data_IF_637077729919
#
_entry.id   IF_637077729919
#
_cell.length_a   1.000
_cell.length_b   1.000
_cell.length_c   1.000
_cell.angle_alpha   90.00
_cell.angle_beta   90.00
_cell.angle_gamma   90.00
#
_symmetry.space_group_name_H-M   'P 1'
#
loop_
_entity.id
_entity.type
_entity.pdbx_description
1 polymer ?
#
# COMPACT_ATOMS: atom_id res chain seq x y z
N UNK A 1 33.45 10.11 15.52
CA UNK A 1 32.17 9.33 16.25
C UNK A 1 32.03 7.84 16.34
N UNK A 2 31.91 7.30 15.38
CA UNK A 2 33.38 5.90 14.86
C UNK A 2 34.30 5.39 15.44
N UNK A 3 35.38 6.32 15.46
CA UNK A 3 36.66 5.74 16.30
C UNK A 3 36.27 6.01 17.74
N UNK A 4 35.26 6.35 18.60
CA UNK A 4 35.09 6.18 19.73
C UNK A 4 34.36 4.88 20.18
N UNK A 5 33.35 4.45 19.24
CA UNK A 5 32.78 3.25 19.03
C UNK A 5 33.98 1.82 18.91
N UNK A 6 34.30 2.16 18.33
CA UNK A 6 35.97 1.11 17.80
C UNK A 6 36.48 0.97 19.06
N UNK A 7 36.64 2.05 19.80
CA UNK A 7 37.13 1.98 21.04
C UNK A 7 36.77 1.83 22.44
N UNK A 8 35.34 1.89 22.37
CA UNK A 8 34.27 1.74 23.28
C UNK A 8 33.94 0.28 23.28
N UNK A 9 33.70 -0.42 22.12
CA UNK A 9 32.95 -1.46 22.07
C UNK A 9 34.18 -2.47 21.89
N UNK A 10 35.43 -2.05 22.02
CA UNK A 10 36.70 -3.24 21.35
C UNK A 10 36.66 -3.42 20.24
N UNK A 11 36.39 -3.00 19.28
CA UNK A 11 36.22 -3.79 17.86
C UNK A 11 37.80 -3.37 17.14
N UNK A 12 38.21 -4.03 16.44
CA UNK A 12 38.98 -4.41 15.80
C UNK A 12 38.89 -4.09 14.02
N UNK A 13 38.35 -3.47 12.96
CA UNK A 13 38.40 -2.73 11.82
C UNK A 13 39.38 -3.46 10.87
N UNK A 14 40.48 -3.74 11.29
CA UNK A 14 41.30 -4.69 10.46
C UNK A 14 40.82 -6.14 10.43
N UNK A 15 40.47 -6.31 11.30
CA UNK A 15 40.05 -8.12 11.49
C UNK A 15 38.36 -8.19 11.34
N UNK A 16 37.64 -7.06 10.76
CA UNK A 16 36.15 -6.90 9.99
C UNK A 16 36.00 -6.86 8.86
N UNK A 17 35.61 -8.31 8.19
CA UNK A 17 35.19 -8.55 6.59
C UNK A 17 34.34 -7.28 6.43
N UNK A 18 34.88 -6.74 4.92
CA UNK A 18 34.04 -5.77 4.41
C UNK A 18 32.64 -6.55 4.03
N UNK A 19 31.40 -6.40 4.20
CA UNK A 19 29.80 -7.17 3.76
C UNK A 19 29.81 -6.67 2.60
N UNK A 20 29.38 -7.29 1.79
CA UNK A 20 29.10 -7.17 -0.39
C UNK A 20 28.49 -6.42 -0.28
N UNK A 21 27.11 -5.70 0.43
CA UNK A 21 26.25 -4.79 0.18
C UNK A 21 27.24 -3.48 0.24
N UNK A 22 27.77 -3.18 1.51
CA UNK A 22 29.17 -2.14 1.62
C UNK A 22 29.84 -2.07 0.21
N UNK A 23 30.37 -3.16 -0.20
CA UNK A 23 31.16 -3.30 -1.42
C UNK A 23 30.19 -2.56 -2.49
N UNK A 24 29.07 -3.05 -2.47
CA UNK A 24 28.24 -2.50 -4.28
C UNK A 24 27.77 -0.78 -3.70
N UNK A 25 27.51 -0.90 -2.73
CA UNK A 25 27.49 0.59 -2.56
C UNK A 25 28.58 1.16 -2.51
N UNK A 26 29.97 1.76 -2.09
CA UNK A 26 30.86 1.96 -2.36
C UNK A 26 30.89 1.98 -3.66
N UNK A 27 31.39 1.06 -4.82
CA UNK A 27 31.43 0.62 -5.91
C UNK A 27 30.73 1.78 -6.91
N UNK A 28 29.46 1.42 -6.16
CA UNK A 28 28.01 2.48 -7.12
C UNK A 28 28.53 4.21 -6.87
N UNK A 29 29.05 4.71 -5.64
CA UNK A 29 28.99 6.08 -5.51
C UNK A 29 30.63 6.17 -5.91
N UNK A 30 31.58 5.57 -6.13
CA UNK A 30 33.07 5.86 -6.62
C UNK A 30 32.73 5.75 -8.45
N UNK A 31 31.80 4.48 -8.99
CA UNK A 31 31.48 4.54 -10.62
C UNK A 31 30.80 5.42 -10.99
N UNK A 32 30.22 6.68 -9.89
CA UNK A 32 29.20 7.74 -10.31
C UNK A 32 30.13 8.71 -10.28
N UNK A 33 30.91 9.06 -9.34
CA UNK A 33 32.27 9.91 -8.97
C UNK A 33 33.31 9.94 -10.58
N UNK A 34 33.24 8.67 -10.95
CA UNK A 34 34.49 8.73 -11.75
C UNK A 34 33.63 9.52 -13.39
N UNK A 35 32.27 9.28 -12.54
CA UNK A 35 31.37 9.76 -14.46
C UNK A 35 30.80 8.11 -15.60
N UNK A 36 31.41 6.83 -14.71
CA UNK A 36 30.61 5.99 -15.05
C UNK A 36 29.06 5.92 -14.67
N UNK A 37 28.41 6.80 -15.38
CA UNK A 37 26.62 6.88 -15.24
C UNK A 37 26.38 6.17 -16.45
N UNK A 38 25.12 5.25 -16.58
CA UNK A 38 24.53 4.30 -17.35
C UNK A 38 23.65 5.09 -18.53
N UNK A 39 23.84 5.18 -19.80
CA UNK A 39 23.33 6.18 -20.58
C UNK A 39 24.18 7.28 -20.72
N UNK A 40 25.00 7.54 -20.18
CA UNK A 40 25.90 9.06 -20.11
C UNK A 40 27.03 8.78 -20.63
N UNK A 41 27.73 9.28 -21.35
CA UNK A 41 28.93 9.08 -22.54
C UNK A 41 29.98 9.74 -21.31
N UNK A 42 30.60 8.93 -20.99
CA UNK A 42 31.84 9.16 -19.94
C UNK A 42 32.80 10.61 -19.99
N UNK A 43 33.02 11.17 -19.95
CA UNK A 43 33.95 12.59 -19.89
C UNK A 43 34.94 11.80 -20.78
N UNK A 44 35.53 12.37 -21.66
CA UNK A 44 36.67 12.41 -22.45
C UNK A 44 37.66 13.62 -22.25
N UNK A 45 39.04 12.76 -22.26
CA UNK A 45 39.69 13.83 -21.42
C UNK A 45 40.27 15.31 -21.32
N UNK A 46 39.07 15.83 -22.36
CA UNK A 46 38.72 17.07 -22.58
C UNK A 46 37.65 17.33 -22.44
N UNK A 47 37.39 17.09 -21.00
CA UNK A 47 35.94 17.42 -20.13
C UNK A 47 35.99 19.12 -20.24
N UNK A 48 34.63 19.43 -20.58
CA UNK A 48 34.28 21.02 -20.66
C UNK A 48 34.20 21.36 -19.02
N UNK A 49 33.86 22.77 -18.25
CA UNK A 49 34.01 22.75 -17.04
C UNK A 49 32.69 22.52 -16.73
N UNK A 50 31.15 22.41 -18.33
CA UNK A 50 29.86 22.28 -18.23
C UNK A 50 29.63 20.84 -17.43
N UNK A 51 30.34 19.89 -18.54
CA UNK A 51 30.88 18.54 -18.30
C UNK A 51 31.07 17.77 -16.77
N UNK A 52 31.75 18.59 -16.01
CA UNK A 52 32.39 18.47 -14.80
C UNK A 52 30.92 18.57 -13.78
N UNK A 53 30.47 19.83 -14.04
CA UNK A 53 29.79 20.13 -13.52
C UNK A 53 28.20 19.18 -13.26
N UNK A 54 27.96 18.95 -15.03
CA UNK A 54 27.03 17.52 -14.71
C UNK A 54 27.46 16.41 -13.75
N UNK A 55 28.65 16.12 -14.06
CA UNK A 55 29.15 14.62 -12.89
C UNK A 55 29.14 15.18 -11.69
N UNK A 56 29.38 16.66 -11.08
CA UNK A 56 29.37 16.93 -9.84
C UNK A 56 27.97 16.76 -9.08
N UNK A 57 27.02 17.29 -10.11
CA UNK A 57 25.79 16.66 -9.73
C UNK A 57 24.81 15.42 -9.82
N UNK A 58 25.44 14.79 -10.40
CA UNK A 58 25.33 13.46 -10.48
C UNK A 58 25.79 12.87 -9.55
N UNK A 59 26.98 13.07 -9.13
CA UNK A 59 27.62 12.58 -7.77
C UNK A 59 26.85 12.80 -6.29
N UNK A 60 26.51 14.12 -6.43
CA UNK A 60 25.66 14.94 -5.19
C UNK A 60 24.25 14.49 -4.83
N UNK A 61 23.56 13.95 -6.53
CA UNK A 61 22.75 12.92 -6.51
C UNK A 61 22.44 11.90 -5.69
N UNK A 62 23.41 11.04 -6.12
CA UNK A 62 23.66 9.65 -5.94
C UNK A 62 24.16 9.65 -4.03
N UNK A 63 24.77 10.98 -3.49
CA UNK A 63 25.07 11.16 -1.84
C UNK A 63 23.96 11.53 -1.32
N UNK A 64 23.08 12.42 -1.86
CA UNK A 64 22.04 12.98 -0.96
C UNK A 64 21.51 11.97 -0.78
N UNK A 65 20.70 10.93 -1.06
CA UNK A 65 20.05 9.64 -0.15
C UNK A 65 20.66 9.70 1.11
N UNK A 66 21.95 9.26 1.66
CA UNK A 66 22.37 9.06 2.73
C UNK A 66 22.28 9.68 3.43
N UNK A 67 22.59 11.18 3.08
CA UNK A 67 22.60 12.48 4.05
C UNK A 67 20.90 12.29 4.53
N UNK A 68 20.32 12.31 3.77
CA UNK A 68 18.82 12.64 4.18
C UNK A 68 18.08 11.68 4.95
N UNK A 69 18.28 10.07 4.53
CA UNK A 69 18.07 9.00 5.10
C UNK A 69 18.61 8.70 6.36
N UNK A 70 19.30 8.88 6.81
CA UNK A 70 20.45 9.26 8.23
C UNK A 70 19.83 10.39 9.01
N UNK A 71 19.63 11.55 8.16
CA UNK A 71 18.48 12.56 9.22
C UNK A 71 17.31 12.07 9.60
N UNK A 72 16.80 11.35 8.80
CA UNK A 72 15.28 10.77 9.10
C UNK A 72 15.38 9.58 10.04
N UNK A 73 16.34 8.44 10.08
CA UNK A 73 16.35 7.48 11.21
C UNK A 73 16.72 7.97 12.17
N UNK A 74 17.34 9.00 11.99
CA UNK A 74 18.46 9.65 13.51
C UNK A 74 16.85 10.37 14.36
N UNK A 75 16.18 11.11 13.87
CA UNK A 75 14.86 11.76 14.32
C UNK A 75 13.81 10.86 14.84
N UNK A 76 13.71 9.51 13.71
CA UNK A 76 12.64 8.85 14.38
C UNK A 76 12.91 7.57 15.05
N UNK A 77 14.34 7.23 15.24
CA UNK A 77 15.08 6.43 16.29
C UNK A 77 14.75 7.27 17.66
N UNK A 78 14.85 8.45 17.53
CA UNK A 78 15.06 9.49 19.18
C UNK A 78 13.34 9.59 19.25
N UNK A 79 12.52 9.91 18.65
CA UNK A 79 10.99 9.88 18.91
C UNK A 79 10.13 8.67 19.47
N UNK A 80 11.10 7.05 19.43
CA UNK A 80 10.83 6.01 20.21
C UNK A 80 11.65 5.67 21.07
N UNK A 81 12.72 6.10 21.35
CA UNK A 81 14.22 5.62 22.46
C UNK A 81 13.38 6.55 23.28
N UNK A 82 13.15 5.83 24.94
CA UNK A 82 12.88 6.90 26.44
C UNK A 82 14.37 7.15 26.27
N UNK A 83 15.17 9.04 26.14
CA UNK A 83 16.38 9.29 26.24
C UNK A 83 16.57 9.65 27.32
N UNK A 84 15.72 9.25 28.52
CA UNK A 84 16.27 9.52 29.54
C UNK A 84 17.35 8.48 30.84
N UNK A 85 17.31 7.21 29.86
CA UNK A 85 18.55 6.59 30.23
C UNK A 85 19.79 7.42 29.66
N UNK A 86 20.63 7.78 30.28
CA UNK A 86 22.11 8.17 29.79
C UNK A 86 22.83 7.22 29.77
N UNK A 87 22.74 6.02 29.85
CA UNK A 87 23.55 4.62 29.57
C UNK A 87 23.10 4.49 28.24
N UNK A 88 21.79 4.26 27.20
CA UNK A 88 21.85 3.50 26.20
C UNK A 88 22.60 3.52 25.28
N UNK A 89 23.44 2.13 24.80
CA UNK A 89 24.66 1.84 23.99
C UNK A 89 24.54 2.77 22.79
N UNK A 90 23.68 3.11 21.98
CA UNK A 90 23.41 4.01 20.75
C UNK A 90 23.09 5.39 21.18
N UNK A 91 23.17 5.85 22.13
CA UNK A 91 22.80 7.53 22.43
C UNK A 91 23.77 8.34 21.51
N UNK A 92 24.67 8.09 21.87
CA UNK A 92 25.91 8.89 20.56
C UNK A 92 25.59 9.05 19.00
N UNK A 93 25.34 7.64 18.67
CA UNK A 93 24.58 7.62 17.45
C UNK A 93 23.48 8.27 17.30
N UNK A 94 22.02 8.27 17.95
CA UNK A 94 21.25 8.35 18.40
C UNK A 94 20.68 10.01 18.17
N UNK A 95 21.92 10.69 18.70
CA UNK A 95 21.68 12.68 19.11
C UNK A 95 22.34 12.77 17.95
N UNK A 96 23.77 12.21 17.23
CA UNK A 96 24.17 13.07 16.24
C UNK A 96 24.04 13.39 15.07
N UNK A 97 23.17 12.01 14.77
CA UNK A 97 21.92 12.42 13.27
C UNK A 97 20.97 12.66 13.37
N UNK A 98 19.83 12.49 14.84
CA UNK A 98 18.83 13.62 14.97
C UNK A 98 19.30 15.20 15.54
N UNK A 99 20.40 15.28 15.22
CA UNK A 99 21.21 16.75 15.95
C UNK A 99 20.55 17.86 14.87
N UNK A 100 20.57 18.78 15.07
CA UNK A 100 20.12 19.96 14.21
C UNK A 100 20.99 20.64 13.31
N UNK A 101 22.23 20.40 13.37
CA UNK A 101 23.51 20.48 12.67
C UNK A 101 23.35 19.46 11.64
N UNK A 102 23.06 18.06 12.16
CA UNK A 102 23.14 16.93 11.18
C UNK A 102 21.95 17.09 10.26
N UNK A 103 20.78 17.62 10.71
CA UNK A 103 19.54 18.27 9.42
C UNK A 103 19.98 19.37 8.87
N UNK A 104 20.66 19.79 9.37
CA UNK A 104 21.47 21.43 8.46
C UNK A 104 22.14 21.18 7.26
N UNK A 105 22.90 19.88 7.72
CA UNK A 105 23.87 19.67 6.56
C UNK A 105 23.34 18.83 5.66
N UNK A 106 21.99 17.47 5.97
CA UNK A 106 21.66 17.31 4.99
C UNK A 106 20.61 17.97 4.22
N UNK A 107 20.09 19.31 4.56
CA UNK A 107 19.39 20.39 3.52
C UNK A 107 20.87 20.80 2.50
N UNK A 108 21.77 21.36 3.33
CA UNK A 108 22.72 22.10 2.75
C UNK A 108 23.42 20.83 0.88
N UNK A 109 23.28 19.54 1.53
CA UNK A 109 23.25 19.03 0.26
C UNK A 109 22.23 18.85 -0.94
N UNK A 110 21.40 18.80 -0.29
CA UNK A 110 19.93 19.09 -1.23
C UNK A 110 20.10 20.56 -1.83
N UNK A 111 20.42 21.32 -1.02
CA UNK A 111 20.57 22.61 -1.37
C UNK A 111 21.53 22.77 -2.53
N UNK A 112 22.85 22.17 -2.55
CA UNK A 112 23.63 22.50 -3.75
C UNK A 112 23.12 21.13 -4.57
N UNK A 113 22.78 20.34 -4.19
CA UNK A 113 21.96 19.56 -5.77
C UNK A 113 20.95 20.03 -6.51
N UNK A 114 20.38 20.90 -5.72
CA UNK A 114 18.91 22.15 -6.27
C UNK A 114 20.08 22.62 -7.42
N UNK A 115 20.90 23.52 -7.00
CA UNK A 115 21.94 24.39 -7.23
C UNK A 115 22.42 23.90 -8.76
N UNK A 116 22.96 22.74 -8.08
CA UNK A 116 23.95 22.46 -9.67
C UNK A 116 22.69 21.50 -11.00
N UNK A 117 21.50 21.54 -10.58
CA UNK A 117 20.54 20.84 -11.54
C UNK A 117 19.59 21.67 -12.29
N UNK A 118 20.03 23.36 -11.75
CA UNK A 118 19.32 24.58 -12.56
C UNK A 118 19.69 24.47 -14.24
N UNK A 119 20.84 24.09 -14.32
CA UNK A 119 21.11 23.93 -16.07
C UNK A 119 21.13 23.19 -16.86
N UNK A 120 20.14 21.71 -16.04
CA UNK A 120 20.26 20.71 -16.68
C UNK A 120 19.09 20.66 -17.39
N UNK A 121 19.03 19.23 -18.42
CA UNK A 121 17.56 19.57 -19.30
C UNK A 121 16.89 18.12 -18.26
N UNK A 122 15.62 17.75 -18.83
CA UNK A 122 14.83 17.08 -18.16
C UNK A 122 15.35 15.76 -17.88
N UNK A 123 16.08 15.08 -19.44
CA UNK A 123 16.61 14.20 -19.74
C UNK A 123 18.20 13.66 -18.36
N UNK A 124 18.65 14.93 -18.06
CA UNK A 124 19.99 14.80 -16.79
C UNK A 124 18.87 14.78 -15.62
N UNK A 125 17.59 15.28 -15.51
CA UNK A 125 17.27 15.40 -14.12
C UNK A 125 16.72 13.89 -13.84
N UNK A 126 16.45 13.13 -15.32
CA UNK A 126 15.64 11.88 -14.92
C UNK A 126 17.05 10.71 -14.50
N UNK A 127 18.37 10.96 -15.00
CA UNK A 127 19.67 10.71 -14.56
C UNK A 127 19.39 10.80 -12.99
N UNK A 128 19.29 12.13 -12.48
CA UNK A 128 19.07 12.30 -11.24
C UNK A 128 18.73 11.29 -10.47
N UNK A 129 17.09 11.50 -10.76
CA UNK A 129 16.13 10.50 -10.22
C UNK A 129 17.11 8.79 -10.21
N UNK A 130 17.35 9.00 -11.08
CA UNK A 130 17.97 6.76 -11.42
C UNK A 130 18.72 7.02 -10.31
N UNK A 131 19.55 7.66 -10.32
CA UNK A 131 20.71 7.70 -9.30
C UNK A 131 20.23 7.57 -7.96
N UNK A 132 19.24 8.93 -7.37
CA UNK A 132 18.85 8.86 -6.39
C UNK A 132 17.70 7.37 -5.82
N UNK A 133 17.21 7.09 -6.90
CA UNK A 133 16.68 5.45 -6.26
C UNK A 133 17.41 4.43 -6.18
N UNK A 134 18.36 4.35 -7.27
CA UNK A 134 19.60 3.37 -6.92
C UNK A 134 20.15 3.31 -5.44
N UNK A 135 20.81 4.41 -5.35
CA UNK A 135 21.26 4.60 -3.92
C UNK A 135 20.18 4.72 -2.64
N UNK A 136 19.21 4.65 -2.64
CA UNK A 136 18.28 4.34 -1.80
C UNK A 136 18.11 3.14 -1.71
N UNK A 137 18.07 2.53 -2.40
CA UNK A 137 17.85 0.84 -2.71
C UNK A 137 19.10 0.45 -1.96
N UNK A 138 20.23 0.53 -2.31
CA UNK A 138 21.38 0.04 -2.18
C UNK A 138 21.66 0.14 -0.24
N UNK A 139 21.37 1.27 -0.16
CA UNK A 139 20.98 1.65 1.65
C UNK A 139 20.32 1.27 2.50
N UNK A 140 18.78 0.50 1.47
CA UNK A 140 18.38 -0.46 2.24
C UNK A 140 19.22 -2.15 2.75
N UNK A 141 19.58 -2.61 1.12
CA UNK A 141 20.31 -3.54 1.28
C UNK A 141 21.92 -3.50 2.02
N UNK A 142 22.37 -2.51 2.06
CA UNK A 142 23.11 -2.46 3.36
C UNK A 142 22.73 -2.64 4.96
N UNK A 143 22.04 -2.04 4.95
CA UNK A 143 20.93 -2.10 6.26
C UNK A 143 20.23 -3.04 6.27
N UNK A 144 19.90 -4.23 5.80
CA UNK A 144 19.39 -5.64 5.69
C UNK A 144 20.29 -6.43 5.70
N UNK A 145 21.67 -6.53 5.34
CA UNK A 145 22.94 -7.24 5.59
C UNK A 145 23.05 -7.01 6.74
N UNK A 146 22.71 -6.58 7.58
CA UNK A 146 23.22 -6.56 9.11
C UNK A 146 22.92 -7.59 9.66
N UNK A 147 23.80 -7.94 11.13
CA UNK A 147 23.22 -9.09 11.39
C UNK A 147 22.34 -8.54 12.63
N UNK A 148 21.27 -9.61 12.65
CA UNK A 148 20.49 -8.96 14.13
C UNK A 148 21.21 -10.20 15.19
N UNK A 149 21.41 -10.03 16.28
CA UNK A 149 21.33 -10.59 17.25
C UNK A 149 20.27 -11.32 18.14
N UNK A 150 19.44 -10.98 18.07
CA UNK A 150 17.86 -10.97 18.45
C UNK A 150 16.60 -11.96 17.80
N UNK A 151 16.19 -12.14 18.47
CA UNK A 151 14.61 -12.53 17.29
C UNK A 151 13.91 -11.50 17.24
N UNK A 152 13.52 -11.70 15.89
CA UNK A 152 12.17 -10.21 15.90
C UNK A 152 11.10 -9.99 15.42
N UNK A 153 10.01 -9.58 15.24
CA UNK A 153 8.90 -9.85 14.87
C UNK A 153 8.63 -9.34 13.68
N UNK A 154 9.80 -8.70 13.25
CA UNK A 154 9.61 -8.66 11.64
C UNK A 154 10.84 -9.30 11.12
N UNK A 155 10.40 -9.93 9.27
CA UNK A 155 9.22 -9.77 8.71
C UNK A 155 8.28 -10.75 9.50
N UNK A 156 7.03 -10.80 9.41
CA UNK A 156 5.98 -11.35 9.51
C UNK A 156 5.66 -12.84 9.54
N UNK A 157 6.71 -12.97 8.13
CA UNK A 157 6.78 -14.51 7.46
C UNK A 157 8.08 -14.95 8.65
N UNK A 158 8.63 -14.76 9.06
CA UNK A 158 9.97 -15.29 9.68
C UNK A 158 10.02 -16.10 10.63
N UNK A 159 9.27 -16.31 11.19
CA UNK A 159 8.79 -17.54 12.10
C UNK A 159 7.61 -18.25 11.60
N UNK A 160 7.95 -18.36 10.52
CA UNK A 160 6.10 -19.22 9.76
C UNK A 160 6.90 -20.82 9.52
N UNK A 161 6.12 -21.18 10.09
CA UNK A 161 6.10 -22.79 9.63
C UNK A 161 5.51 -23.27 8.41
N UNK A 162 5.86 -23.13 7.44
CA UNK A 162 4.56 -23.68 6.15
C UNK A 162 3.54 -25.48 5.92
N UNK A 163 4.51 -26.33 7.07
CA UNK A 163 3.73 -27.27 7.64
C UNK A 163 2.76 -27.38 8.41
N UNK A 164 2.52 -26.11 9.58
CA UNK A 164 1.79 -26.30 10.67
C UNK A 164 0.76 -24.82 10.63
N UNK A 165 1.36 -23.95 9.95
CA UNK A 165 0.65 -22.49 9.78
C UNK A 165 0.02 -22.24 8.03
N UNK A 166 -0.40 -21.38 8.13
CA UNK A 166 -0.96 -20.88 6.94
C UNK A 166 -1.32 -19.35 6.72
N UNK A 167 -0.68 -18.58 5.87
CA UNK A 167 -0.94 -16.94 5.64
C UNK A 167 -2.20 -16.97 5.09
N UNK A 168 -3.44 -16.62 4.97
CA UNK A 168 -4.38 -15.54 4.64
C UNK A 168 -4.45 -14.63 4.42
N UNK A 169 -3.88 -13.55 3.41
CA UNK A 169 -4.14 -12.64 2.82
C UNK A 169 -5.62 -12.07 2.45
N UNK A 170 -6.30 -11.38 2.94
CA UNK A 170 -7.51 -10.30 2.20
C UNK A 170 -7.44 -9.01 2.00
N UNK A 171 -7.57 -8.09 0.79
CA UNK A 171 -7.48 -7.20 0.71
C UNK A 171 -9.00 -6.71 -0.54
N UNK A 172 -9.16 -5.02 0.28
CA UNK A 172 -10.13 -4.72 -0.32
C UNK A 172 -9.44 -4.20 -1.70
N UNK A 173 -9.98 -3.68 -2.65
CA UNK A 173 -9.70 -3.16 -3.83
C UNK A 173 -9.78 -1.72 -3.95
N UNK A 174 -10.81 -1.61 -4.04
CA UNK A 174 -11.16 0.11 -4.61
C UNK A 174 -10.15 0.56 -3.51
N UNK A 175 -9.75 2.34 -4.43
CA UNK A 175 -9.07 3.09 -3.21
C UNK A 175 -7.44 2.14 -1.97
N UNK A 176 -7.62 0.82 -2.19
CA UNK A 176 -7.07 -0.23 -1.07
C UNK A 176 -6.16 -0.44 -2.46
N UNK A 177 -6.01 -1.15 -3.36
CA UNK A 177 -5.27 -1.56 -4.44
C UNK A 177 -5.12 -0.47 -5.23
N UNK A 178 -6.58 0.43 -6.01
CA UNK A 178 -6.70 0.96 -6.31
C UNK A 178 -6.30 2.91 -6.63
N UNK A 179 -5.81 3.28 -7.43
CA UNK A 179 -5.54 4.62 -6.74
C UNK A 179 -6.97 5.24 -7.32
N UNK A 180 -8.35 5.07 -8.07
CA UNK A 180 -9.46 5.32 -8.64
C UNK A 180 -10.47 4.82 -7.98
N UNK A 181 -11.58 4.67 -7.57
CA UNK A 181 -13.01 3.87 -7.44
C UNK A 181 -13.13 2.96 -8.95
N UNK A 182 -13.71 2.11 -8.80
CA UNK A 182 -14.24 0.76 -9.85
C UNK A 182 -15.11 1.43 -10.14
N UNK A 183 -16.24 2.14 -9.48
CA UNK A 183 -17.64 2.07 -9.79
C UNK A 183 -17.88 3.62 -10.81
N UNK A 184 -16.46 4.68 -10.79
CA UNK A 184 -16.59 6.00 -11.21
C UNK A 184 -15.55 5.30 -13.17
N UNK A 185 -15.12 4.36 -12.63
CA UNK A 185 -14.29 3.76 -13.72
C UNK A 185 -15.20 3.07 -15.00
N UNK A 186 -16.00 2.26 -14.21
CA UNK A 186 -17.02 1.39 -15.13
C UNK A 186 -18.37 2.71 -15.62
N UNK A 187 -18.44 3.55 -14.83
CA UNK A 187 -19.54 4.79 -15.08
C UNK A 187 -18.69 5.18 -16.86
N UNK A 188 -17.61 5.78 -16.41
CA UNK A 188 -16.48 6.22 -17.42
C UNK A 188 -16.98 5.71 -18.47
N UNK A 189 -16.53 4.51 -18.82
CA UNK A 189 -16.35 3.66 -19.63
C UNK A 189 -17.74 3.37 -20.57
N UNK A 190 -18.83 3.34 -19.45
CA UNK A 190 -20.42 3.54 -20.11
C UNK A 190 -20.80 4.97 -20.53
N UNK A 191 -20.32 6.02 -20.49
CA UNK A 191 -20.17 7.33 -20.88
C UNK A 191 -19.62 7.75 -21.99
N UNK A 192 -18.59 6.99 -22.53
CA UNK A 192 -17.30 7.13 -23.50
C UNK A 192 -17.67 6.30 -24.46
N UNK A 193 -18.30 5.07 -24.30
CA UNK A 193 -18.60 4.12 -25.38
C UNK A 193 -19.89 4.14 -26.33
N UNK A 194 -20.37 4.78 -25.68
CA UNK A 194 -21.83 5.87 -26.17
C UNK A 194 -21.53 5.79 -27.96
N UNK A 195 -21.87 5.37 -29.50
CA UNK A 195 -21.68 5.25 -30.21
C UNK A 195 -22.19 6.62 -30.48
N UNK A 196 -21.69 7.86 -31.27
CA UNK A 196 -22.17 9.26 -31.40
C UNK A 196 -23.03 9.44 -32.81
N UNK A 197 -24.14 9.51 -32.55
CA UNK A 197 -26.04 9.67 -33.14
C UNK A 197 -25.75 10.04 -35.00
N UNK A 198 -24.78 10.05 -35.18
CA UNK A 198 -24.05 9.68 -37.24
C UNK A 198 -23.90 8.63 -37.64
N UNK A 199 -24.02 7.11 -36.72
CA UNK A 199 -23.18 6.12 -37.07
C UNK A 199 -25.49 5.73 -37.67
N UNK A 200 -25.60 5.27 -38.27
CA UNK A 200 -27.10 4.46 -38.52
C UNK A 200 -26.86 3.06 -38.30
N UNK A 201 -27.89 3.12 -37.18
CA UNK A 201 -27.70 1.98 -36.13
C UNK A 201 -28.91 0.92 -36.72
N UNK A 202 -28.54 -0.43 -37.02
CA UNK A 202 -29.02 -1.65 -37.30
C UNK A 202 -30.09 -2.29 -36.31
N UNK A 203 -31.10 -2.79 -36.75
CA UNK A 203 -32.61 -2.81 -35.45
C UNK A 203 -32.44 -3.79 -34.57
N UNK A 204 -30.99 -4.23 -34.32
CA UNK A 204 -30.85 -5.36 -33.11
C UNK A 204 -30.22 -4.53 -32.35
N UNK A 205 -29.79 -3.39 -31.90
CA UNK A 205 -29.18 -3.21 -30.49
C UNK A 205 -29.87 -2.83 -29.50
N UNK A 206 -29.45 -3.05 -28.37
CA UNK A 206 -30.40 -2.79 -26.64
C UNK A 206 -30.57 -1.57 -26.61
N UNK A 207 -31.82 -1.03 -26.35
CA UNK A 207 -32.00 0.04 -26.09
C UNK A 207 -31.37 0.95 -24.56
N UNK A 208 -30.07 1.66 -25.16
CA UNK A 208 -29.25 2.42 -24.84
C UNK A 208 -29.40 4.16 -23.99
N UNK A 209 -29.01 4.27 -23.60
CA UNK A 209 -29.31 5.96 -22.68
C UNK A 209 -28.16 6.54 -23.78
N UNK A 210 -28.30 7.85 -23.98
CA UNK A 210 -27.59 8.90 -24.48
C UNK A 210 -26.36 9.01 -23.93
N UNK A 211 -25.10 9.32 -24.49
CA UNK A 211 -23.78 9.65 -23.91
C UNK A 211 -24.16 10.89 -22.29
N UNK A 212 -24.47 12.08 -22.99
CA UNK A 212 -25.46 13.02 -22.25
C UNK A 212 -26.35 12.50 -20.52
N UNK A 213 -27.20 11.69 -21.35
CA UNK A 213 -28.29 10.95 -20.37
C UNK A 213 -27.81 10.56 -18.88
N UNK A 214 -26.29 9.62 -19.76
CA UNK A 214 -25.30 8.40 -18.61
C UNK A 214 -25.00 9.53 -17.94
N UNK A 215 -23.83 10.60 -18.25
CA UNK A 215 -23.35 11.07 -17.55
C UNK A 215 -24.50 12.34 -16.40
N UNK A 216 -25.72 12.72 -17.04
CA UNK A 216 -26.21 13.57 -15.65
C UNK A 216 -27.04 12.68 -14.87
N UNK A 217 -27.49 11.22 -15.37
CA UNK A 217 -27.65 9.70 -14.21
C UNK A 217 -26.79 9.71 -13.12
N UNK A 218 -25.53 9.50 -13.99
CA UNK A 218 -24.13 8.95 -13.12
C UNK A 218 -24.16 10.84 -12.19
N UNK A 219 -23.92 11.45 -12.31
CA UNK A 219 -23.87 12.68 -11.93
C UNK A 219 -25.02 12.70 -10.83
N UNK A 220 -25.98 12.46 -10.88
CA UNK A 220 -27.37 12.44 -10.12
C UNK A 220 -27.10 11.30 -8.81
N UNK A 221 -26.89 10.37 -9.47
CA UNK A 221 -26.87 9.00 -8.65
C UNK A 221 -25.26 9.45 -7.60
N UNK A 222 -23.95 9.56 -8.18
CA UNK A 222 -22.86 9.94 -7.13
C UNK A 222 -23.27 11.04 -6.57
N UNK A 223 -23.97 12.30 -6.74
CA UNK A 223 -24.41 13.10 -5.48
C UNK A 223 -25.13 12.48 -4.60
N UNK A 224 -26.20 11.82 -4.89
CA UNK A 224 -27.27 11.27 -4.24
C UNK A 224 -26.41 10.30 -3.27
N UNK A 225 -25.65 8.92 -3.69
CA UNK A 225 -24.67 8.50 -2.76
C UNK A 225 -23.99 9.19 -2.03
N UNK A 226 -23.47 10.24 -1.88
CA UNK A 226 -22.44 10.54 -1.24
C UNK A 226 -23.22 11.71 -0.01
N UNK A 227 -24.20 12.46 -0.16
CA UNK A 227 -25.54 12.88 0.79
C UNK A 227 -25.98 12.11 1.68
N UNK A 228 -26.57 10.80 0.64
CA UNK A 228 -26.87 9.78 1.92
C UNK A 228 -25.99 9.02 2.69
N UNK A 229 -24.66 8.53 1.99
CA UNK A 229 -23.34 7.79 2.78
C UNK A 229 -23.46 9.09 3.90
N UNK A 230 -23.45 10.33 3.90
CA UNK A 230 -23.01 10.99 5.01
C UNK A 230 -24.08 11.23 6.30
N UNK A 231 -25.34 11.27 5.42
CA UNK A 231 -26.48 11.09 6.23
C UNK A 231 -26.42 9.50 6.95
N UNK A 232 -26.37 8.48 6.21
CA UNK A 232 -25.66 7.20 7.14
C UNK A 232 -24.90 7.00 8.23
N UNK A 233 -24.08 7.32 7.90
CA UNK A 233 -22.75 7.78 8.71
C UNK A 233 -23.27 8.47 10.14
N UNK A 234 -23.88 9.61 9.54
CA UNK A 234 -24.38 10.81 10.83
C UNK A 234 -25.22 9.95 11.83
N UNK A 235 -26.10 8.49 11.67
CA UNK A 235 -27.73 8.11 12.04
C UNK A 235 -27.21 6.78 12.89
N UNK A 236 -25.29 5.50 12.24
CA UNK A 236 -25.35 5.23 12.75
C UNK A 236 -24.08 5.18 14.36
N UNK A 237 -23.96 6.66 14.26
CA UNK A 237 -22.82 6.95 15.04
C UNK A 237 -23.48 7.08 17.03
N UNK A 238 -22.82 6.58 18.15
CA UNK A 238 -23.48 6.69 19.28
C UNK A 238 -23.19 8.22 19.23
N UNK A 239 -24.48 8.71 20.42
CA UNK A 239 -24.33 9.76 21.01
C UNK A 239 -22.67 10.25 21.64
N UNK A 240 -22.03 9.14 22.66
CA UNK A 240 -21.25 9.52 22.91
C UNK A 240 -20.15 8.44 22.55
N UNK A 241 -18.96 8.23 22.89
CA UNK A 241 -17.85 7.58 22.58
C UNK A 241 -17.91 6.09 23.15
N UNK A 242 -18.42 5.45 22.63
CA UNK A 242 -18.52 4.03 23.67
C UNK A 242 -17.14 3.21 23.70
N UNK A 243 -16.61 2.26 24.37
CA UNK A 243 -15.89 1.18 24.83
C UNK A 243 -15.96 0.12 23.30
N UNK A 244 -14.87 -0.49 23.27
CA UNK A 244 -14.54 -1.04 22.36
C UNK A 244 -15.91 -2.59 22.30
N UNK A 245 -16.22 -2.54 21.28
CA UNK A 245 -17.33 -3.99 21.51
C UNK A 245 -18.08 -4.23 19.74
N UNK A 246 -17.47 -5.36 19.58
CA UNK A 246 -17.29 -5.47 18.38
C UNK A 246 -18.91 -6.34 17.79
N UNK A 247 -19.80 -6.62 18.27
CA UNK A 247 -21.14 -6.76 17.78
C UNK A 247 -22.13 -5.75 18.05
N UNK A 248 -21.85 -4.95 18.78
CA UNK A 248 -22.62 -3.38 18.65
C UNK A 248 -22.21 -2.44 17.75
N UNK A 249 -21.18 -2.78 17.32
CA UNK A 249 -20.16 -2.15 15.81
C UNK A 249 -21.57 -3.02 14.89
N UNK A 250 -21.00 -4.35 14.75
CA UNK A 250 -21.30 -5.46 13.83
C UNK A 250 -23.44 -4.94 13.37
N UNK A 251 -24.11 -4.65 14.96
CA UNK A 251 -25.41 -4.22 14.67
C UNK A 251 -25.15 -2.58 14.03
N UNK A 252 -24.82 -1.66 14.53
CA UNK A 252 -24.54 -0.54 13.81
C UNK A 252 -24.03 -0.01 12.18
N UNK A 253 -23.87 -1.10 11.93
CA UNK A 253 -23.05 -1.13 10.62
C UNK A 253 -24.41 -2.25 9.74
N UNK A 254 -25.23 -2.97 10.57
CA UNK A 254 -26.66 -3.36 9.20
C UNK A 254 -27.14 -2.09 8.50
N UNK A 255 -27.57 -0.82 9.41
CA UNK A 255 -28.04 0.00 8.69
C UNK A 255 -26.75 0.65 7.32
N UNK A 256 -25.61 0.63 7.14
CA UNK A 256 -24.83 1.07 6.45
C UNK A 256 -25.18 -0.34 5.18
N UNK A 257 -25.25 -1.38 5.99
CA UNK A 257 -25.64 -2.62 4.80
C UNK A 257 -26.94 -2.51 4.21
N UNK A 258 -27.99 -2.04 4.95
CA UNK A 258 -29.14 -1.54 4.42
C UNK A 258 -29.06 -0.28 3.08
N UNK A 259 -28.38 0.51 3.53
CA UNK A 259 -27.86 1.80 2.38
C UNK A 259 -27.42 1.59 1.40
N UNK A 260 -25.96 0.30 1.52
CA UNK A 260 -25.58 0.20 -0.06
C UNK A 260 -26.28 -0.74 -0.82
N UNK A 261 -27.14 -1.40 -0.06
CA UNK A 261 -28.09 -2.78 -0.94
C UNK A 261 -29.02 -1.49 -1.55
N UNK A 262 -29.76 -0.55 -1.02
CA UNK A 262 -30.60 0.68 -1.98
C UNK A 262 -29.92 1.44 -3.12
N UNK A 263 -28.61 1.72 -2.49
CA UNK A 263 -27.56 2.72 -3.72
C UNK A 263 -27.51 1.52 -4.98
N UNK A 264 -27.17 0.24 -4.43
CA UNK A 264 -26.72 -0.43 -5.65
C UNK A 264 -28.33 -1.04 -6.29
N UNK A 265 -29.49 -1.25 -6.12
CA UNK A 265 -30.27 -1.34 -6.51
C UNK A 265 -30.90 0.06 -7.38
N UNK A 266 -30.41 1.24 -7.05
CA UNK A 266 -30.83 2.58 -7.97
C UNK A 266 -29.88 2.41 -9.49
N UNK A 267 -28.22 2.12 -9.31
CA UNK A 267 -27.49 1.84 -10.31
C UNK A 267 -28.55 1.05 -11.28
N UNK A 268 -28.63 -0.30 -10.84
CA UNK A 268 -29.52 -1.02 -11.41
C UNK A 268 -30.68 -0.95 -12.26
N UNK A 269 -31.87 -0.01 -11.33
CA UNK A 269 -33.03 0.73 -11.97
C UNK A 269 -32.54 1.68 -12.92
N UNK A 270 -31.57 2.35 -12.62
CA UNK A 270 -30.76 3.61 -13.51
C UNK A 270 -30.72 3.26 -15.13
N UNK A 271 -30.27 1.72 -14.94
CA UNK A 271 -30.08 1.28 -16.42
C UNK A 271 -28.39 1.81 -16.85
N UNK A 272 -27.71 2.23 -16.00
CA UNK A 272 -26.27 3.32 -16.32
C UNK A 272 -25.40 2.36 -16.92
N UNK A 273 -25.34 1.29 -16.61
CA UNK A 273 -24.32 0.31 -16.60
C UNK A 273 -24.65 -0.86 -17.99
N UNK A 274 -26.21 -0.34 -18.51
CA UNK A 274 -26.39 -0.92 -19.55
C UNK A 274 -25.70 -0.85 -20.57
N UNK A 275 -25.58 -2.40 -21.45
CA UNK A 275 -25.08 -1.67 -22.47
C UNK A 275 -22.80 -1.71 -23.15
N UNK A 276 -22.72 -2.06 -21.69
CA UNK A 276 -21.39 -2.16 -21.46
C UNK A 276 -20.73 -2.80 -22.06
N UNK A 277 -19.59 -2.46 -23.10
CA UNK A 277 -18.98 -3.98 -23.77
C UNK A 277 -18.15 -4.71 -22.57
N UNK A 278 -17.83 -6.19 -22.81
CA UNK A 278 -17.45 -6.98 -22.15
C UNK A 278 -15.50 -6.82 -22.46
N UNK A 279 -15.47 -6.57 -23.80
CA UNK A 279 -14.21 -6.03 -23.93
C UNK A 279 -13.17 -4.65 -23.63
N UNK A 280 -14.33 -3.70 -23.70
CA UNK A 280 -13.96 -2.23 -22.92
C UNK A 280 -13.77 -2.12 -21.26
N UNK A 281 -14.86 -3.30 -20.67
CA UNK A 281 -14.03 -3.28 -19.17
C UNK A 281 -12.59 -4.20 -18.86
N UNK A 282 -12.55 -5.22 -19.81
CA UNK A 282 -11.31 -5.86 -19.59
C UNK A 282 -9.92 -5.10 -19.93
N UNK A 283 -10.38 -4.16 -21.29
CA UNK A 283 -9.32 -3.42 -21.76
C UNK A 283 -8.91 -2.05 -19.88
N UNK A 284 -9.77 -1.57 -19.70
CA UNK A 284 -9.64 -0.51 -18.81
C UNK A 284 -9.44 -0.98 -17.71
N UNK A 285 -9.67 -2.69 -17.27
CA UNK A 285 -8.65 -3.32 -16.23
C UNK A 285 -7.43 -3.63 -16.37
N UNK A 286 -7.11 -4.20 -17.47
CA UNK A 286 -5.40 -4.55 -18.15
C UNK A 286 -4.90 -2.78 -18.10
N UNK A 287 -5.50 -1.40 -17.79
CA UNK A 287 -4.48 -0.24 -17.52
C UNK A 287 -4.85 0.42 -16.53
N UNK A 288 -5.58 -0.27 -15.90
CA UNK A 288 -5.88 0.71 -14.01
C UNK A 288 -4.44 0.33 -13.29
N UNK A 289 -4.48 1.85 -12.96
CA UNK A 289 -3.10 2.11 -12.45
C UNK A 289 -3.25 1.39 -11.15
N UNK A 290 -2.96 0.47 -9.99
CA UNK A 290 -2.99 -0.04 -8.87
C UNK A 290 -1.79 0.93 -7.95
N UNK A 291 -2.03 1.47 -6.70
CA UNK A 291 -1.02 1.95 -5.73
C UNK A 291 0.44 1.37 -5.82
N UNK A 292 1.10 2.26 -5.76
CA UNK A 292 2.71 1.56 -6.10
C UNK A 292 3.29 0.21 -5.13
N UNK A 293 3.29 -0.20 -5.36
CA UNK A 293 3.96 -1.60 -4.75
C UNK A 293 3.08 -2.49 -4.76
N UNK A 294 1.67 -2.68 -4.97
CA UNK A 294 0.62 -3.86 -4.70
C UNK A 294 0.86 -4.66 -5.53
N UNK A 295 1.29 -4.52 -7.18
CA UNK A 295 1.00 -5.33 -7.70
C UNK A 295 2.26 -6.59 -7.24
N UNK A 296 3.57 -5.68 -6.81
CA UNK A 296 5.01 -6.52 -6.82
C UNK A 296 4.25 -6.98 -5.01
N UNK A 297 3.60 -6.83 -4.39
CA UNK A 297 3.54 -7.22 -3.32
C UNK A 297 2.52 -8.66 -2.99
N UNK A 298 1.62 -8.56 -4.01
CA UNK A 298 1.28 -9.72 -4.13
C UNK A 298 1.65 -10.97 -5.27
N UNK A 299 2.95 -10.50 -6.06
CA UNK A 299 3.48 -11.37 -6.94
C UNK A 299 3.99 -11.85 -5.89
N UNK A 300 4.82 -11.19 -4.94
CA UNK A 300 6.05 -11.49 -4.06
C UNK A 300 5.42 -12.67 -3.12
N UNK A 301 4.37 -13.12 -2.58
CA UNK A 301 3.44 -13.78 -2.22
C UNK A 301 3.63 -14.92 -3.74
N UNK A 302 2.83 -14.48 -4.32
CA UNK A 302 2.05 -15.78 -4.96
C UNK A 302 3.53 -16.68 -5.67
N UNK A 303 4.70 -16.14 -5.98
CA UNK A 303 5.75 -16.41 -6.47
C UNK A 303 6.35 -17.78 -5.04
N UNK A 304 6.49 -17.11 -3.75
CA UNK A 304 6.50 -17.90 -2.55
C UNK A 304 6.19 -19.45 -2.68
N UNK A 305 6.30 -20.40 -3.00
CA UNK A 305 5.87 -21.33 -2.72
C UNK A 305 5.88 -22.07 -1.57
N UNK A 306 6.91 -21.54 -0.46
CA UNK A 306 7.66 -21.43 0.72
C UNK A 306 6.51 -21.51 1.59
N UNK A 307 5.76 -20.19 1.49
CA UNK A 307 5.06 -19.32 2.03
C UNK A 307 3.44 -20.12 2.72
N UNK A 308 3.13 -20.94 1.97
CA UNK A 308 1.31 -21.40 2.12
C UNK A 308 0.27 -20.54 2.54
N UNK A 309 0.66 -19.48 1.54
CA UNK A 309 -0.33 -18.10 1.53
C UNK A 309 -1.70 -18.36 0.57
N UNK A 310 -2.96 -17.97 0.99
CA UNK A 310 -3.86 -17.89 0.13
C UNK A 310 -3.78 -16.45 0.13
N UNK A 311 -4.57 -15.51 -1.18
CA UNK A 311 -4.73 -14.27 -1.20
C UNK A 311 -6.38 -13.67 -1.88
N UNK A 312 -6.79 -13.25 -1.60
CA UNK A 312 -8.29 -13.23 -1.35
C UNK A 312 -8.54 -11.89 -1.63
N UNK A 313 -9.31 -11.36 -2.70
CA UNK A 313 -10.15 -9.87 -3.03
C UNK A 313 -11.10 -10.09 -2.65
N UNK A 314 -11.74 -8.59 -1.54
CA UNK A 314 -13.10 -9.09 -1.26
C UNK A 314 -13.70 -7.32 -1.35
N UNK A 315 -14.49 -7.22 -2.71
CA UNK A 315 -14.79 -5.97 -3.31
C UNK A 315 -15.85 -5.79 -3.21
N UNK A 316 -16.74 -4.32 -3.40
CA UNK A 316 -17.86 -3.82 -3.42
C UNK A 316 -17.91 -3.90 -5.09
N UNK A 317 -17.03 -3.56 -5.95
CA UNK A 317 -16.84 -3.86 -7.22
C UNK A 317 -18.17 -4.82 -8.32
N UNK A 318 -18.51 -3.69 -8.65
CA UNK A 318 -19.90 -4.27 -9.99
C UNK A 318 -19.42 -5.43 -10.43
N UNK A 319 -18.36 -5.49 -10.89
CA UNK A 319 -17.92 -6.17 -12.48
C UNK A 319 -16.53 -7.14 -12.09
N UNK A 320 -16.54 -8.44 -11.43
CA UNK A 320 -15.37 -8.62 -11.12
C UNK A 320 -14.40 -9.49 -11.98
N UNK A 321 -14.48 -8.80 -13.79
CA UNK A 321 -13.62 -8.78 -14.93
C UNK A 321 -13.03 -7.76 -14.66
N UNK A 322 -13.28 -6.31 -14.32
CA UNK A 322 -12.52 -5.59 -14.22
C UNK A 322 -11.39 -5.86 -13.34
N UNK A 323 -11.55 -6.15 -11.89
CA UNK A 323 -10.82 -6.68 -10.86
C UNK A 323 -9.14 -7.69 -11.45
N UNK A 324 -9.94 -8.78 -11.96
CA UNK A 324 -9.68 -9.59 -12.86
C UNK A 324 -8.25 -9.51 -13.59
N UNK A 325 -9.10 -8.66 -14.92
CA UNK A 325 -8.20 -7.91 -15.79
C UNK A 325 -7.01 -6.85 -15.47
N UNK A 326 -7.22 -6.21 -14.15
CA UNK A 326 -6.02 -5.46 -13.41
C UNK A 326 -5.23 -6.48 -12.97
N UNK A 327 -5.28 -7.04 -12.06
CA UNK A 327 -4.30 -8.06 -11.80
C UNK A 327 -3.81 -9.11 -12.50
N UNK A 328 -4.46 -9.66 -13.60
CA UNK A 328 -3.85 -9.83 -15.07
C UNK A 328 -2.33 -9.43 -15.58
N UNK A 329 -2.80 -7.91 -15.69
CA UNK A 329 -1.67 -7.41 -16.41
C UNK A 329 -0.51 -7.38 -15.42
N UNK A 330 -1.00 -7.69 -14.24
CA UNK A 330 0.49 -8.29 -13.18
C UNK A 330 0.98 -9.90 -12.89
N UNK A 331 0.30 -10.38 -13.81
CA UNK A 331 0.58 -11.77 -13.95
C UNK A 331 0.01 -12.54 -12.49
N UNK A 332 -0.86 -11.97 -12.21
CA UNK A 332 -1.61 -12.66 -10.58
C UNK A 332 -3.03 -12.89 -10.96
N UNK A 333 -3.12 -13.76 -12.29
CA UNK A 333 -4.75 -14.64 -13.09
C UNK A 333 -5.29 -15.47 -11.97
N UNK A 334 -4.22 -15.69 -10.94
CA UNK A 334 -4.81 -16.88 -9.91
C UNK A 334 -5.08 -16.41 -8.49
N UNK A 335 -5.38 -14.97 -8.50
CA UNK A 335 -6.19 -14.68 -7.18
C UNK A 335 -7.64 -14.90 -7.13
N UNK A 336 -7.69 -15.09 -5.86
CA UNK A 336 -9.32 -15.34 -5.38
C UNK A 336 -9.84 -13.92 -5.16
N UNK A 337 -10.80 -13.69 -6.66
CA UNK A 337 -11.67 -12.38 -6.38
C UNK A 337 -12.85 -12.71 -5.87
N UNK A 338 -13.82 -12.24 -4.99
CA UNK A 338 -14.87 -12.22 -4.58
C UNK A 338 -15.54 -10.60 -4.43
N UNK A 339 -16.28 -10.74 -5.24
CA UNK A 339 -17.46 -9.25 -5.76
C UNK A 339 -18.24 -9.59 -7.06
N UNK A 340 -19.10 -8.36 -6.97
CA UNK A 340 -20.06 -8.81 -7.63
C UNK A 340 -20.01 -8.65 -9.32
N UNK A 341 -20.95 -9.42 -10.15
CA UNK A 341 -20.83 -9.47 -11.43
C UNK A 341 -21.76 -8.86 -12.23
N UNK A 342 -21.70 -8.38 -13.28
CA UNK A 342 -22.48 -8.37 -14.47
C UNK A 342 -23.08 -9.65 -15.08
N UNK A 343 -24.27 -9.39 -15.67
CA UNK A 343 -25.05 -10.53 -16.58
C UNK A 343 -24.65 -9.53 -17.94
N UNK A 344 -24.12 -10.44 -18.55
CA UNK A 344 -23.76 -10.41 -20.12
C UNK A 344 -25.22 -11.37 -21.28
N UNK A 345 -26.11 -10.71 -22.04
CA UNK A 345 -26.19 -10.52 -23.02
C UNK A 345 -25.11 -10.56 -24.31
N UNK A 346 -24.79 -11.95 -25.13
CA UNK A 346 -23.29 -11.67 -25.71
C UNK A 346 -22.08 -11.19 -25.10
N UNK A 347 -21.78 -10.20 -25.45
CA UNK A 347 -20.55 -9.26 -24.70
C UNK A 347 -21.34 -8.11 -24.70
N UNK A 348 -22.76 -8.09 -24.01
CA UNK A 348 -22.76 -6.89 -23.58
C UNK A 348 -23.60 -6.98 -22.60
N UNK A 349 -23.41 -5.93 -21.40
CA UNK A 349 -24.29 -6.14 -20.16
C UNK A 349 -25.23 -6.23 -20.02
N UNK A 350 -25.89 -6.53 -19.87
CA UNK A 350 -27.67 -6.00 -19.66
C UNK A 350 -28.54 -5.13 -18.37
N UNK A 351 -27.32 -4.37 -17.89
CA UNK A 351 -27.49 -3.20 -16.72
C UNK A 351 -27.71 -4.42 -15.15
N UNK A 352 -27.74 -5.65 -15.25
CA UNK A 352 -28.44 -6.30 -14.08
C UNK A 352 -26.89 -6.75 -13.29
N UNK A 353 -27.36 -6.50 -12.20
CA UNK A 353 -25.74 -7.02 -11.37
C UNK A 353 -26.19 -8.45 -10.35
N UNK A 354 -25.35 -9.56 -10.65
CA UNK A 354 -25.12 -10.70 -9.45
C UNK A 354 -24.79 -10.10 -8.24
N UNK A 355 -25.49 -9.30 -7.23
CA UNK A 355 -25.15 -9.35 -6.05
C UNK A 355 -24.69 -10.36 -5.25
N UNK A 356 -22.92 -10.40 -4.68
CA UNK A 356 -22.33 -11.28 -3.99
C UNK A 356 -21.88 -10.49 -2.65
N UNK A 357 -21.39 -8.98 -3.08
CA UNK A 357 -20.75 -8.65 -1.92
C UNK A 357 -21.26 -7.22 -2.36
N UNK A 358 -22.27 -6.59 -1.45
CA UNK A 358 -22.08 -5.53 -1.26
C UNK A 358 -22.40 -3.97 -0.03
N UNK A 359 -21.96 -4.89 0.76
CA UNK A 359 -22.39 -4.29 2.21
C UNK A 359 -21.14 -4.70 2.84
N UNK A 360 -21.06 -4.31 4.67
CA UNK A 360 -20.14 -4.57 5.30
C UNK A 360 -20.31 -6.01 6.20
N UNK A 361 -21.43 -6.32 5.92
CA UNK A 361 -21.88 -7.59 6.18
C UNK A 361 -21.84 -8.72 5.13
N UNK A 362 -21.65 -8.29 4.29
CA UNK A 362 -21.56 -9.08 2.96
C UNK A 362 -20.05 -9.64 2.89
N UNK A 363 -19.06 -8.98 3.28
CA UNK A 363 -18.00 -8.83 3.32
C UNK A 363 -16.97 -9.75 4.53
N UNK A 364 -17.75 -9.62 5.64
CA UNK A 364 -17.43 -10.32 7.15
C UNK A 364 -17.50 -11.33 7.18
N UNK A 365 -19.36 -11.61 6.11
CA UNK A 365 -19.65 -13.16 5.88
C UNK A 365 -18.68 -13.98 5.27
N UNK A 366 -18.74 -13.52 3.88
CA UNK A 366 -17.06 -13.92 2.90
C UNK A 366 -16.10 -14.41 3.22
N UNK A 367 -15.51 -13.34 4.43
CA UNK A 367 -14.11 -13.54 5.41
C UNK A 367 -14.56 -14.48 6.03
N UNK A 368 -15.61 -14.78 6.56
CA UNK A 368 -15.89 -16.19 7.54
C UNK A 368 -15.66 -17.43 6.71
N UNK A 369 -16.86 -16.78 5.82
CA UNK A 369 -16.90 -18.76 5.07
C UNK A 369 -15.94 -19.20 4.21
N UNK A 370 -14.70 -18.58 3.74
CA UNK A 370 -13.31 -18.76 3.64
C UNK A 370 -12.68 -19.12 4.35
N UNK A 371 -12.76 -18.67 5.80
CA UNK A 371 -11.68 -19.27 6.78
C UNK A 371 -12.23 -20.60 7.08
N UNK A 372 -13.95 -20.85 6.75
CA UNK A 372 -14.72 -22.18 7.16
C UNK A 372 -13.76 -23.35 6.15
N UNK A 373 -13.32 -22.62 4.76
CA UNK A 373 -12.64 -24.00 3.61
C UNK A 373 -10.97 -24.33 4.52
N UNK A 374 -10.84 -23.58 5.24
CA UNK A 374 -9.52 -23.61 5.94
C UNK A 374 -9.71 -24.52 7.04
N UNK A 375 -10.20 -25.84 6.75
CA UNK A 375 -10.22 -27.02 7.96
C UNK A 375 -9.59 -27.89 8.36
N UNK A 376 -8.35 -27.74 8.10
CA UNK A 376 -6.94 -28.29 8.68
C UNK A 376 -6.24 -28.14 9.43
N UNK A 377 -5.50 -29.01 10.40
CA UNK A 377 -4.74 -28.73 11.30
C UNK A 377 -4.56 -27.40 11.83
N UNK A 378 -4.07 -27.05 10.51
CA UNK A 378 -2.79 -25.96 10.07
C UNK A 378 -3.28 -24.97 11.04
N UNK A 379 -2.91 -23.34 11.87
CA UNK A 379 -2.71 -22.39 12.43
C UNK A 379 -2.88 -21.10 11.37
N UNK A 380 -4.37 -21.02 11.13
CA UNK A 380 -4.01 -19.73 10.07
C UNK A 380 -3.95 -18.25 10.53
N UNK A 381 -2.95 -17.59 10.07
CA UNK A 381 -2.62 -16.58 10.62
C UNK A 381 -3.58 -15.34 9.09
N UNK A 382 -4.25 -14.70 10.10
CA UNK A 382 -5.38 -13.79 8.80
C UNK A 382 -4.99 -12.52 8.76
N UNK A 383 -4.46 -11.59 7.67
CA UNK A 383 -4.26 -10.25 7.45
C UNK A 383 -5.79 -9.56 6.41
N UNK A 384 -5.57 -8.47 7.09
CA UNK A 384 -6.91 -7.96 5.97
C UNK A 384 -6.78 -6.70 5.91
N UNK A 385 -6.40 -6.13 4.39
CA UNK A 385 -6.08 -4.70 4.09
C UNK A 385 -7.17 -4.12 3.64
N UNK A 386 -7.14 -2.77 3.76
CA UNK A 386 -8.87 -2.22 3.33
C UNK A 386 -8.69 -0.29 3.61
N UNK A 387 -9.63 -0.05 3.48
CA UNK A 387 -9.50 1.71 3.79
C UNK A 387 -10.23 2.39 3.86
N UNK A 388 -12.03 1.77 4.12
CA UNK A 388 -12.65 2.18 4.41
C UNK A 388 -13.91 1.78 5.39
N UNK A 389 -15.01 2.43 5.53
CA UNK A 389 -15.74 1.94 6.61
C UNK A 389 -16.66 0.37 6.14
N UNK A 390 -16.58 0.23 4.79
CA UNK A 390 -17.09 -0.97 4.42
C UNK A 390 -16.12 -2.17 4.67
N UNK A 391 -15.08 -1.85 5.07
CA UNK A 391 -13.73 -2.88 5.41
C UNK A 391 -13.50 -3.15 7.18
N UNK A 392 -14.27 -2.27 7.93
CA UNK A 392 -14.02 -1.66 9.10
C UNK A 392 -13.99 -3.35 10.03
N UNK A 393 -15.41 -4.43 9.77
CA UNK A 393 -15.78 -5.56 10.18
C UNK A 393 -14.58 -6.45 10.04
N UNK A 394 -14.21 -6.50 8.59
CA UNK A 394 -13.29 -7.46 8.29
C UNK A 394 -11.83 -7.13 8.87
N UNK A 395 -11.37 -5.86 8.95
CA UNK A 395 -9.86 -5.36 9.48
C UNK A 395 -9.91 -5.63 11.09
N UNK A 396 -11.30 -5.48 11.82
CA UNK A 396 -11.41 -6.19 13.12
C UNK A 396 -11.50 -7.44 13.33
N UNK A 397 -11.88 -8.08 12.41
CA UNK A 397 -12.08 -9.69 12.52
C UNK A 397 -10.78 -10.46 12.34
N UNK A 398 -9.97 -10.17 11.12
CA UNK A 398 -8.67 -11.13 11.64
C UNK A 398 -7.64 -10.34 12.58
N UNK A 399 -6.58 -11.08 12.30
CA UNK A 399 -5.35 -10.89 13.68
C UNK A 399 -4.90 -10.04 13.68
N UNK A 400 -4.62 -9.78 12.04
CA UNK A 400 -3.92 -7.97 11.82
C UNK A 400 -4.97 -7.71 10.57
N UNK A 401 -5.32 -6.42 11.18
CA UNK A 401 -6.43 -5.27 10.25
C UNK A 401 -4.87 -4.18 9.94
N UNK A 402 -4.89 -3.85 8.62
CA UNK A 402 -4.40 -2.94 8.26
C UNK A 402 -5.17 -2.03 7.64
N UNK A 403 -4.94 -0.38 7.75
CA UNK A 403 -5.47 0.54 7.41
C UNK A 403 -4.79 1.48 6.32
N UNK A 404 -4.87 1.39 5.10
CA UNK A 404 -4.16 2.20 4.00
C UNK A 404 -4.90 3.28 3.97
N UNK A 405 -4.49 3.93 3.52
CA UNK A 405 -4.92 5.55 3.39
C UNK A 405 -5.79 6.58 4.38
N UNK A 406 -6.23 7.38 4.25
CA UNK A 406 -6.95 8.13 4.98
C UNK A 406 -8.29 8.75 5.28
N UNK A 407 -8.91 7.63 5.06
CA UNK A 407 -10.63 8.00 5.27
C UNK A 407 -10.89 8.02 6.77
N UNK A 408 -11.16 9.37 6.68
CA UNK A 408 -11.98 10.29 7.74
C UNK A 408 -13.31 9.80 8.37
N UNK A 409 -14.14 9.07 7.40
CA UNK A 409 -14.92 8.54 7.83
C UNK A 409 -15.30 7.09 8.31
N UNK A 410 -13.78 6.56 8.42
CA UNK A 410 -13.16 5.04 8.48
C UNK A 410 -13.06 5.41 9.92
N UNK A 411 -12.37 7.10 10.06
CA UNK A 411 -11.52 7.25 11.47
C UNK A 411 -12.68 7.59 12.50
N UNK A 412 -13.59 8.52 11.69
CA UNK A 412 -14.80 9.01 12.72
C UNK A 412 -15.45 7.74 13.37
N UNK A 413 -15.85 6.81 12.54
CA UNK A 413 -16.98 5.74 13.00
C UNK A 413 -16.03 4.86 14.13
N UNK A 414 -14.67 3.93 13.43
CA UNK A 414 -13.90 3.30 14.57
C UNK A 414 -13.57 3.87 15.58
N UNK A 415 -13.62 4.99 16.04
CA UNK A 415 -12.39 5.94 17.22
C UNK A 415 -14.36 6.07 18.37
N UNK A 416 -15.33 6.85 17.73
CA UNK A 416 -16.47 6.36 18.31
C UNK A 416 -17.04 5.18 18.96
N UNK A 417 -17.16 4.12 18.08
CA UNK A 417 -16.88 2.64 18.80
C UNK A 417 -15.50 2.43 19.32
N UNK A 418 -15.11 2.86 19.98
CA UNK A 418 -13.51 2.46 20.57
C UNK A 418 -12.95 2.06 20.44
N UNK A 419 -12.68 1.85 18.58
CA UNK A 419 -11.60 1.38 17.59
C UNK A 419 -10.30 2.58 17.87
N UNK A 420 -8.69 1.77 18.07
CA UNK A 420 -7.68 2.72 18.29
C UNK A 420 -7.00 2.43 16.95
N UNK A 421 -6.20 3.33 16.05
CA UNK A 421 -5.86 3.08 15.20
C UNK A 421 -4.39 3.23 15.37
N UNK A 422 -3.59 3.31 15.09
CA UNK A 422 -1.96 3.29 15.56
C UNK A 422 -1.40 2.69 14.46
N UNK A 423 -0.30 3.66 14.10
CA UNK A 423 0.77 3.55 13.26
C UNK A 423 1.57 2.29 13.54
N UNK A 424 1.52 1.98 12.19
CA UNK A 424 2.10 0.27 11.84
C UNK A 424 3.74 0.16 12.97
N UNK A 425 4.59 0.96 12.08
CA UNK A 425 6.23 1.04 12.79
C UNK A 425 6.25 1.27 14.20
N UNK A 426 5.79 2.67 15.06
CA UNK A 426 5.84 2.58 16.19
C UNK A 426 5.18 0.98 16.83
N UNK A 427 3.80 0.55 16.48
CA UNK A 427 3.17 -0.79 17.03
C UNK A 427 4.20 -1.65 17.13
N UNK A 428 4.92 -1.80 15.67
CA UNK A 428 6.01 -2.98 15.82
C UNK A 428 7.19 -3.04 16.82
N UNK A 429 7.76 -1.13 16.99
CA UNK A 429 8.83 -1.26 17.87
C UNK A 429 8.13 -1.64 19.58
N UNK A 430 7.22 -0.93 19.41
CA UNK A 430 6.46 -1.82 20.42
C UNK A 430 6.31 -3.32 21.11
N UNK A 431 6.25 -3.80 20.25
CA UNK A 431 5.77 -5.53 20.03
C UNK A 431 7.38 -6.11 20.26
N UNK A 432 8.37 -4.95 19.54
CA UNK A 432 9.67 -5.97 19.38
C UNK A 432 10.18 -5.62 20.92
N UNK A 433 9.80 -4.72 21.63
CA UNK A 433 10.74 -4.36 22.96
C UNK A 433 9.53 -5.45 23.82
N UNK A 434 8.50 -5.56 23.79
CA UNK A 434 7.53 -6.84 24.63
C UNK A 434 8.09 -8.19 23.86
N UNK A 435 8.54 -8.64 22.51
CA UNK A 435 8.82 -9.68 22.78
C UNK A 435 10.47 -9.93 23.09
N UNK A 436 11.35 -9.12 22.99
CA UNK A 436 12.55 -8.82 23.57
C UNK A 436 12.89 -9.36 25.12
N UNK A 437 11.62 -8.77 26.07
CA UNK A 437 11.20 -9.05 27.59
C UNK A 437 10.66 -10.89 27.46
N UNK A 438 10.81 -11.43 26.52
CA UNK A 438 10.26 -12.83 26.49
C UNK A 438 8.32 -13.20 26.31
N UNK A 439 7.99 -12.06 25.96
CA UNK A 439 6.23 -11.33 25.83
C UNK A 439 5.90 -12.48 24.90
N UNK A 440 4.53 -12.18 24.11
CA UNK A 440 3.85 -12.98 23.18
C UNK A 440 4.23 -12.21 22.08
N UNK A 441 4.58 -13.23 20.81
CA UNK A 441 4.19 -12.46 19.31
C UNK A 441 3.16 -12.53 18.83
N UNK A 442 2.33 -13.20 19.18
CA UNK A 442 1.15 -13.39 18.87
C UNK A 442 0.23 -12.37 18.55
N UNK A 443 -0.64 -12.14 17.19
CA UNK A 443 -1.47 -11.41 16.63
C UNK A 443 -3.21 -12.00 16.84
N UNK A 444 -3.99 -11.17 17.12
CA UNK A 444 -5.13 -11.42 17.51
C UNK A 444 -6.14 -10.35 17.10
N UNK A 445 -6.97 -11.43 16.41
CA UNK A 445 -8.58 -10.16 16.07
C UNK A 445 -9.45 -10.20 17.46
N UNK A 446 -10.13 -8.81 16.59
CA UNK A 446 -11.35 -8.42 17.50
C UNK A 446 -10.17 -7.48 19.25
N UNK A 447 -9.15 -7.48 18.56
CA UNK A 447 -8.57 -6.67 19.94
C UNK A 447 -9.11 -4.77 19.77
N UNK A 448 -9.62 -4.36 18.88
CA UNK A 448 -10.30 -3.00 18.99
C UNK A 448 -8.90 -1.85 17.94
N UNK A 449 -7.56 -2.89 17.90
CA UNK A 449 -6.69 -2.16 17.46
C UNK A 449 -6.28 -2.38 16.29
N UNK A 450 -6.37 -1.07 15.32
CA UNK A 450 -6.11 -1.32 13.59
C UNK A 450 -4.72 -0.80 13.44
N UNK A 451 -3.61 -1.11 12.53
CA UNK A 451 -2.95 -0.47 11.97
C UNK A 451 -2.69 0.64 11.05
N UNK A 452 -2.19 1.76 10.97
CA UNK A 452 -2.33 2.42 9.80
C UNK A 452 -0.99 2.69 9.11
N UNK A 453 -0.80 2.21 7.98
CA UNK A 453 0.13 2.47 7.10
C UNK A 453 -0.27 3.63 5.99
N UNK A 454 1.21 3.89 5.30
CA UNK A 454 0.68 5.29 4.57
C UNK A 454 1.17 4.63 3.15
N UNK A 455 1.74 3.54 2.89
CA UNK A 455 1.95 2.66 1.74
C UNK A 455 2.25 0.96 1.61
N UNK A 456 1.85 0.85 0.41
CA UNK A 456 2.16 -1.19 0.35
C UNK A 456 3.26 -1.21 0.75
N UNK A 457 4.56 -0.42 0.33
CA UNK A 457 5.98 -0.75 0.79
C UNK A 457 6.07 -1.02 2.25
N UNK A 458 5.12 -0.45 3.20
CA UNK A 458 5.09 -0.22 4.61
C UNK A 458 4.58 -1.92 4.71
N UNK A 459 3.61 -2.32 3.94
CA UNK A 459 2.39 -3.33 4.43
C UNK A 459 3.70 -4.53 3.99
N UNK A 460 5.14 -4.58 2.47
CA UNK A 460 5.45 -5.34 1.83
C UNK A 460 6.50 -5.48 2.80
N UNK A 461 7.59 -4.74 3.58
CA UNK A 461 8.32 -4.57 4.38
C UNK A 461 8.40 -5.43 5.65
N UNK A 462 6.88 -5.07 6.46
CA UNK A 462 6.23 -5.59 7.15
C UNK A 462 5.90 -7.31 7.16
N UNK A 463 5.18 -7.65 6.14
CA UNK A 463 5.23 -8.50 5.59
C UNK A 463 5.97 -9.94 5.45
N UNK A 464 6.66 -9.60 4.63
CA UNK A 464 7.90 -10.29 3.56
C UNK A 464 9.23 -10.19 4.03
N UNK A 465 9.12 -8.70 4.32
CA UNK A 465 10.48 -8.16 4.34
C UNK A 465 11.15 -7.14 2.77
N UNK A 466 11.88 -7.03 3.36
CA UNK A 466 12.81 -6.31 2.11
C UNK A 466 13.82 -7.17 1.03
#
# INVERSE_FOLDING_TARGET
>A
MHDSFVQEWGIDPAKEPVNPATTRYTDFLLATASGKVEGVKAPGLLATPFERTKVAAYTVGAMTPCMRLYAFLGKEIQALTDLEDDNHPYKKWIDSYSSENFQASALQTEDLLDKLSVSLTGEELDIIEKLYNQAMNLEIGFFSAQPLAQPTVVPLIKEHNPAEDRLVIFSDFDLTCTVVDSSAILAEIAIVTVPRSDQSQPENHIARMSSTDLRNTWDLLSRQYTEEYEQCIESIMPPDKEEFNYEILCKALESLSDFEQGANSRVIESGVLKGLNFEDIKRAGERLILQNGCTNFFQNIAKNEKLNANVHVLSYCWCADLIRSAFSSGGLDGLSIHANEFIFEESMSTGEIVQKIESPTDKVRAFRDILKNYTDDKKNLTVYIGDSVGDLLCLLQADIGIVIGSSLSLRRVGSQFGVSFVPLFPALVEKQKVYAEGGSSCWKGISGTLYTVSSWAEIHAFVLGW
#
